data_IF_285252528613
#
_entry.id   IF_285252528613
#
_cell.length_a   1.000
_cell.length_b   1.000
_cell.length_c   1.000
_cell.angle_alpha   90.00
_cell.angle_beta   90.00
_cell.angle_gamma   90.00
#
_symmetry.space_group_name_H-M   'P 1'
#
loop_
_entity.id
_entity.type
_entity.pdbx_description
1 polymer ?
#
# COMPACT_ATOMS: atom_id res chain seq x y z
N UNK A 1 -7.21 -11.81 11.36
CA UNK A 1 -6.82 -10.91 9.90
C UNK A 1 -5.65 -11.35 9.42
N UNK A 2 -4.60 -11.91 9.92
CA UNK A 2 -3.36 -11.86 9.20
C UNK A 2 -3.45 -13.46 8.56
N UNK A 3 -4.27 -14.54 8.85
CA UNK A 3 -4.34 -15.62 8.10
C UNK A 3 -5.32 -15.45 7.39
N UNK A 4 -6.57 -14.40 6.78
CA UNK A 4 -6.89 -14.08 5.77
C UNK A 4 -6.04 -14.01 4.34
N UNK A 5 -5.28 -12.38 5.62
CA UNK A 5 -4.86 -11.64 4.55
C UNK A 5 -3.74 -12.44 3.68
N UNK A 6 -2.76 -13.52 4.50
CA UNK A 6 -1.74 -14.60 4.02
C UNK A 6 -2.89 -15.45 2.79
N UNK A 7 -3.78 -15.98 3.21
CA UNK A 7 -4.53 -16.77 2.29
C UNK A 7 -5.05 -16.30 1.17
N UNK A 8 -4.85 -14.77 0.93
CA UNK A 8 -5.69 -13.95 -0.57
C UNK A 8 -4.00 -13.79 -0.90
N UNK A 9 -2.98 -13.67 -0.54
CA UNK A 9 -1.41 -13.48 -0.83
C UNK A 9 -1.39 -15.26 -1.88
N UNK A 10 -0.99 -15.64 -0.66
CA UNK A 10 -1.10 -17.24 -1.48
C UNK A 10 -1.85 -17.60 -2.58
N UNK A 11 -3.19 -17.36 -2.99
CA UNK A 11 -4.33 -17.63 -3.75
C UNK A 11 -3.70 -16.56 -4.93
N UNK A 12 -3.34 -15.42 -4.60
CA UNK A 12 -2.91 -14.38 -5.86
C UNK A 12 -1.55 -15.03 -6.35
N UNK A 13 -0.85 -15.68 -6.22
CA UNK A 13 0.34 -16.18 -5.97
C UNK A 13 0.36 -17.35 -6.93
N UNK A 14 -0.64 -18.41 -6.65
CA UNK A 14 -1.15 -19.78 -6.88
C UNK A 14 -1.94 -19.18 -8.75
N UNK A 15 -2.59 -18.20 -8.34
CA UNK A 15 -3.27 -17.80 -9.84
C UNK A 15 -2.52 -17.62 -10.60
N UNK A 16 -1.11 -16.85 -10.20
CA UNK A 16 0.07 -16.64 -11.42
C UNK A 16 0.77 -17.55 -11.47
N UNK A 17 0.34 -19.12 -11.45
CA UNK A 17 1.08 -20.22 -11.96
C UNK A 17 2.45 -20.87 -10.99
N UNK A 18 2.51 -19.82 -10.20
CA UNK A 18 3.68 -20.30 -9.09
C UNK A 18 3.41 -21.43 -8.18
N UNK A 19 4.10 -22.07 -7.65
CA UNK A 19 3.87 -23.42 -6.60
C UNK A 19 4.13 -22.31 -5.41
N UNK A 20 3.12 -22.95 -4.48
CA UNK A 20 2.93 -22.22 -3.10
C UNK A 20 3.45 -22.71 -2.29
N UNK A 21 3.48 -24.44 -1.81
CA UNK A 21 3.80 -25.26 -1.11
C UNK A 21 4.36 -24.67 0.00
N UNK A 22 6.42 -24.74 -0.69
CA UNK A 22 7.01 -24.00 0.63
C UNK A 22 7.25 -22.93 0.97
N UNK A 23 6.57 -21.80 0.28
CA UNK A 23 6.35 -20.73 0.21
C UNK A 23 4.89 -20.93 1.28
N UNK A 24 4.05 -21.08 1.46
CA UNK A 24 3.02 -21.38 2.29
C UNK A 24 3.56 -21.37 3.96
N UNK A 25 4.38 -22.62 4.33
CA UNK A 25 4.50 -22.76 5.46
C UNK A 25 5.69 -22.16 5.99
N UNK A 26 6.52 -21.25 5.07
CA UNK A 26 6.74 -19.93 6.03
C UNK A 26 6.19 -18.58 6.32
N UNK A 27 4.94 -18.74 5.51
CA UNK A 27 4.15 -17.52 5.73
C UNK A 27 3.69 -17.58 7.18
N UNK A 28 2.90 -19.45 7.21
CA UNK A 28 2.30 -19.62 8.39
C UNK A 28 3.12 -19.58 9.25
N UNK A 29 4.38 -20.29 9.62
CA UNK A 29 5.06 -20.00 10.94
C UNK A 29 5.73 -18.93 11.28
N UNK A 30 5.71 -17.72 10.26
CA UNK A 30 5.92 -16.41 10.60
C UNK A 30 4.44 -15.68 11.11
N UNK A 31 3.44 -16.20 11.10
CA UNK A 31 2.49 -15.98 11.92
C UNK A 31 2.04 -16.40 13.13
N UNK A 32 2.51 -17.68 12.91
CA UNK A 32 2.61 -18.17 14.15
C UNK A 32 3.70 -17.68 15.68
N UNK A 33 4.65 -17.49 14.85
CA UNK A 33 5.92 -16.83 15.78
C UNK A 33 5.10 -15.11 16.00
N UNK A 34 4.83 -14.31 15.12
CA UNK A 34 4.06 -13.28 15.26
C UNK A 34 3.08 -13.42 16.71
N UNK A 35 2.31 -14.21 16.72
CA UNK A 35 1.12 -14.48 18.04
C UNK A 35 1.52 -15.32 18.92
N UNK A 36 2.65 -15.58 18.68
CA UNK A 36 3.72 -17.03 20.20
C UNK A 36 2.60 -17.56 20.38
N UNK A 37 2.36 -18.37 19.21
CA UNK A 37 1.17 -19.71 18.95
C UNK A 37 2.20 -20.31 18.30
N UNK A 38 1.53 -21.66 18.30
CA UNK A 38 2.07 -23.06 17.67
C UNK A 38 1.26 -23.44 16.86
N UNK A 39 1.06 -24.16 15.60
CA UNK A 39 -0.03 -24.65 14.93
C UNK A 39 -0.93 -25.77 15.70
N UNK A 40 -0.52 -26.06 16.54
CA UNK A 40 -1.00 -27.40 17.42
C UNK A 40 -1.86 -26.66 18.78
N UNK A 41 -1.25 -25.58 19.03
CA UNK A 41 -2.54 -24.41 19.76
C UNK A 41 -3.65 -23.54 18.85
N UNK A 42 -3.29 -23.25 17.54
CA UNK A 42 -4.24 -22.79 16.74
C UNK A 42 -5.11 -23.77 15.83
N UNK A 43 -4.79 -25.23 15.34
CA UNK A 43 -5.86 -26.12 14.98
C UNK A 43 -6.91 -26.73 16.18
N UNK A 44 -6.28 -26.32 17.51
CA UNK A 44 -7.40 -26.85 18.27
C UNK A 44 -7.97 -26.05 18.72
N UNK A 45 -8.08 -24.65 18.37
CA UNK A 45 -8.89 -23.81 18.84
C UNK A 45 -9.59 -23.50 17.81
N UNK A 46 -9.24 -23.86 16.54
CA UNK A 46 -9.73 -22.98 14.99
C UNK A 46 -10.71 -24.54 15.31
N UNK A 47 -10.53 -25.75 15.78
CA UNK A 47 -11.61 -26.56 15.72
C UNK A 47 -12.81 -26.58 16.64
N UNK A 48 -12.28 -25.88 17.46
CA UNK A 48 -13.56 -25.32 18.91
C UNK A 48 -14.16 -24.51 17.89
N UNK A 49 -13.70 -22.95 17.78
CA UNK A 49 -14.61 -22.21 16.81
C UNK A 49 -15.70 -22.74 15.61
N UNK A 50 -15.12 -23.91 15.19
CA UNK A 50 -16.17 -24.90 14.26
C UNK A 50 -17.32 -25.18 14.86
N UNK A 51 -17.43 -25.50 15.50
CA UNK A 51 -18.29 -26.09 16.93
C UNK A 51 -19.54 -24.92 17.13
N UNK A 52 -18.54 -23.90 17.79
CA UNK A 52 -19.31 -22.72 18.05
C UNK A 52 -19.41 -21.76 17.42
N UNK A 53 -20.90 -21.95 16.80
CA UNK A 53 -20.74 -21.07 15.42
C UNK A 53 -21.16 -19.44 15.75
N UNK A 54 -21.55 -19.53 17.02
CA UNK A 54 -22.19 -17.91 17.40
C UNK A 54 -20.49 -17.28 18.01
N UNK A 55 -19.66 -18.09 18.75
CA UNK A 55 -18.47 -17.33 18.86
C UNK A 55 -17.33 -17.32 17.63
N UNK A 56 -17.46 -18.09 16.73
CA UNK A 56 -17.03 -18.13 15.62
C UNK A 56 -17.32 -16.38 14.69
N UNK A 57 -18.78 -16.33 14.41
CA UNK A 57 -19.94 -15.31 14.07
C UNK A 57 -18.89 -14.10 14.21
N UNK A 58 -18.81 -13.86 15.93
CA UNK A 58 -18.13 -12.42 16.30
C UNK A 58 -16.74 -12.31 16.29
N UNK A 59 -15.98 -13.52 16.07
CA UNK A 59 -14.47 -13.52 15.57
C UNK A 59 -14.75 -13.01 14.09
N UNK A 60 -15.31 -13.51 13.10
CA UNK A 60 -15.27 -13.08 11.42
C UNK A 60 -15.35 -11.59 11.68
N UNK A 61 -17.37 -11.00 12.18
CA UNK A 61 -17.07 -9.68 12.16
C UNK A 61 -15.86 -8.92 12.70
N UNK A 62 -15.55 -9.15 13.83
CA UNK A 62 -14.34 -8.57 14.26
C UNK A 62 -12.83 -8.56 12.85
N UNK A 63 -12.86 -9.53 12.50
CA UNK A 63 -11.58 -10.00 11.47
C UNK A 63 -12.33 -8.70 10.48
N UNK A 64 -13.87 -8.64 9.79
CA UNK A 64 -14.42 -7.76 8.83
C UNK A 64 -14.14 -6.30 9.52
N UNK A 65 -14.37 -5.75 9.92
CA UNK A 65 -13.89 -4.30 11.11
C UNK A 65 -12.98 -4.10 10.79
N UNK A 66 -12.04 -4.96 10.95
CA UNK A 66 -10.37 -4.63 10.81
C UNK A 66 -10.17 -4.46 9.84
N UNK A 67 -10.06 -5.24 8.70
CA UNK A 67 -10.29 -5.36 7.12
C UNK A 67 -10.78 -3.98 6.16
N UNK A 68 -11.69 -3.77 7.24
CA UNK A 68 -12.35 -2.61 6.40
C UNK A 68 -11.70 -1.36 6.73
N UNK A 69 -11.00 -1.19 8.19
CA UNK A 69 -10.17 -0.09 8.72
C UNK A 69 -9.34 0.08 8.12
N UNK A 70 -8.20 -1.22 7.68
CA UNK A 70 -6.74 -1.19 7.04
C UNK A 70 -7.47 -1.26 5.64
N UNK A 71 -8.48 -1.09 4.66
CA UNK A 71 -8.57 -0.66 3.58
C UNK A 71 -8.84 0.90 3.35
N UNK A 72 -9.70 1.35 4.51
CA UNK A 72 -9.81 2.59 4.49
C UNK A 72 -8.00 3.83 4.45
N UNK A 73 -7.41 3.10 5.49
CA UNK A 73 -6.35 4.04 5.85
C UNK A 73 -4.99 3.94 4.67
N UNK A 74 -5.74 2.83 4.04
CA UNK A 74 -4.31 2.35 2.57
C UNK A 74 -4.92 3.52 1.43
N UNK A 75 -6.27 3.76 1.28
CA UNK A 75 -7.55 4.11 1.04
C UNK A 75 -6.54 6.03 0.99
N UNK A 76 -6.85 6.78 1.72
CA UNK A 76 -6.18 7.76 2.64
C UNK A 76 -5.13 7.90 2.68
N UNK A 77 -3.51 6.83 2.48
CA UNK A 77 -2.79 6.97 1.94
C UNK A 77 -2.16 7.47 0.96
N UNK A 78 -2.90 6.81 -0.04
CA UNK A 78 -2.60 6.67 -2.03
C UNK A 78 -3.54 8.02 -1.95
N UNK A 79 -4.25 8.50 -1.90
CA UNK A 79 -5.18 9.65 -1.75
C UNK A 79 -4.28 10.95 -1.84
N UNK A 80 -3.20 10.81 -0.82
CA UNK A 80 -2.65 11.86 0.24
C UNK A 80 -1.19 11.38 -0.97
N UNK A 81 -0.45 10.44 -0.83
CA UNK A 81 0.46 10.68 -1.62
C UNK A 81 0.47 11.29 -3.75
N UNK A 82 -1.16 10.52 -3.95
CA UNK A 82 -1.61 11.59 -5.14
C UNK A 82 -1.09 12.92 -5.06
N UNK A 83 -1.93 13.15 -3.78
CA UNK A 83 -1.93 14.84 -3.76
C UNK A 83 -0.79 15.51 -3.66
N UNK A 84 0.22 15.15 -2.98
CA UNK A 84 1.89 15.37 -2.57
C UNK A 84 2.40 15.34 -4.02
N UNK A 85 2.34 14.13 -5.28
CA UNK A 85 3.25 14.16 -6.10
C UNK A 85 2.42 15.14 -7.41
N UNK A 86 1.15 15.44 -7.18
CA UNK A 86 0.86 16.69 -7.93
C UNK A 86 1.03 18.44 -7.86
N UNK A 87 1.17 18.27 -6.46
CA UNK A 87 2.19 19.71 -6.11
C UNK A 87 3.32 19.77 -6.36
N UNK A 88 3.74 18.41 -6.47
CA UNK A 88 5.71 18.68 -7.30
C UNK A 88 5.65 19.13 -8.10
N UNK A 89 4.85 18.21 -8.92
CA UNK A 89 4.78 18.86 -10.44
C UNK A 89 3.85 19.81 -10.61
N UNK A 90 2.71 20.68 -10.19
CA UNK A 90 3.09 21.97 -10.23
C UNK A 90 3.81 22.89 -9.65
N UNK A 91 4.64 22.51 -8.86
CA UNK A 91 5.84 23.45 -8.71
C UNK A 91 6.93 23.57 -9.81
N UNK A 92 7.75 22.17 -9.85
CA UNK A 92 8.10 21.93 -11.57
C UNK A 92 7.90 22.57 -12.36
N UNK A 93 6.50 22.58 -12.64
CA UNK A 93 6.41 23.40 -13.93
C UNK A 93 6.45 24.78 -13.96
N UNK A 94 5.93 25.72 -12.69
CA UNK A 94 6.25 26.95 -12.15
C UNK A 94 7.69 27.40 -11.96
N UNK A 95 8.66 26.54 -11.68
CA UNK A 95 9.83 26.88 -11.56
C UNK A 95 10.63 26.86 -12.83
N UNK A 96 10.35 26.27 -13.94
CA UNK A 96 10.33 25.72 -15.24
C UNK A 96 10.02 27.32 -15.97
N UNK A 97 9.01 27.17 -15.80
CA UNK A 97 7.98 28.47 -16.65
C UNK A 97 8.86 29.71 -16.13
N UNK A 98 8.69 30.28 -14.74
CA UNK A 98 10.13 31.25 -14.29
C UNK A 98 11.21 31.56 -15.11
N UNK A 99 11.79 30.45 -14.91
CA UNK A 99 13.68 30.26 -15.79
C UNK A 99 13.51 30.46 -17.04
N UNK A 100 12.16 29.98 -18.03
CA UNK A 100 12.02 30.26 -19.24
C UNK A 100 11.67 31.70 -19.70
N UNK A 101 11.44 32.43 -18.99
CA UNK A 101 10.67 33.74 -18.77
C UNK A 101 11.82 34.48 -18.55
N UNK A 102 12.59 34.72 -17.26
CA UNK A 102 14.33 35.43 -17.06
C UNK A 102 15.04 35.25 -18.63
N UNK A 103 15.11 33.64 -18.72
CA UNK A 103 16.08 33.77 -20.38
C UNK A 103 15.85 34.65 -21.42
N UNK A 104 14.18 34.70 -21.50
CA UNK A 104 13.67 35.40 -22.87
C UNK A 104 14.31 36.70 -22.18
N UNK A 105 13.54 37.45 -21.17
CA UNK A 105 14.16 38.68 -21.09
C UNK A 105 15.88 39.54 -20.43
N UNK A 106 16.75 38.19 -20.36
CA UNK A 106 18.24 38.59 -20.60
C UNK A 106 18.07 38.87 -21.96
N UNK A 107 18.35 37.58 -22.76
CA UNK A 107 18.01 37.74 -24.55
C UNK A 107 17.73 38.98 -25.06
N UNK A 108 16.45 39.83 -24.75
CA UNK A 108 16.05 41.03 -24.99
C UNK A 108 16.81 42.07 -24.63
N UNK A 109 16.98 42.09 -23.48
CA UNK A 109 18.42 43.24 -23.08
C UNK A 109 19.86 43.35 -23.84
N UNK A 110 20.33 41.58 -23.88
CA UNK A 110 21.52 41.75 -24.78
C UNK A 110 21.12 42.21 -26.37
N UNK A 111 20.24 41.96 -26.94
CA UNK A 111 19.68 42.81 -28.12
C UNK A 111 19.46 44.07 -28.20
N UNK A 112 19.04 44.72 -27.19
CA UNK A 112 19.57 46.58 -27.61
C UNK A 112 20.25 47.20 -27.05
N UNK A 113 21.35 46.51 -26.38
CA UNK A 113 22.76 46.83 -26.18
C UNK A 113 23.11 47.35 -27.51
N UNK A 114 23.43 46.71 -28.79
CA UNK A 114 23.90 46.64 -29.52
C UNK A 114 23.25 47.32 -31.06
N UNK A 115 22.11 47.88 -30.67
CA UNK A 115 21.57 48.92 -30.91
C UNK A 115 21.90 50.73 -31.04
N UNK A 116 22.63 50.89 -30.87
CA UNK A 116 23.39 51.93 -30.72
C UNK A 116 24.28 52.54 -30.80
N UNK A 117 24.87 52.50 -32.38
CA UNK A 117 25.71 53.02 -32.87
C UNK A 117 25.37 53.58 -33.89
#
# INVERSE_FOLDING_TARGET
VDMHLTEAVLTRIRGAGKDVEEISDDYYENIFEKHNINKKIFDKSFSYYQRNLGDMEGIYEQVIVELNKMQREREMMRKNKQKEASEEESKSQEENTRKSETKKLDLRMDLKEDGKK
#
